data_IF_058582366756
#
_entry.id   IF_058582366756
#
_cell.length_a   1.000
_cell.length_b   1.000
_cell.length_c   1.000
_cell.angle_alpha   90.00
_cell.angle_beta   90.00
_cell.angle_gamma   90.00
#
_symmetry.space_group_name_H-M   'P 1'
#
loop_
_entity.id
_entity.type
_entity.pdbx_description
1 polymer ?
#
# COMPACT_ATOMS: atom_id res chain seq x y z
N UNK A 1 -12.95 7.15 7.37
CA UNK A 1 -12.57 5.76 6.73
C UNK A 1 -13.86 5.18 7.22
N UNK A 2 -14.98 5.42 6.52
CA UNK A 2 -16.46 4.96 7.09
C UNK A 2 -15.98 3.50 7.50
N UNK A 3 -15.54 2.71 7.02
CA UNK A 3 -14.98 1.28 6.46
C UNK A 3 -14.40 0.88 8.17
N UNK A 4 -13.67 1.73 8.89
CA UNK A 4 -13.54 2.25 10.35
C UNK A 4 -14.41 2.01 11.75
N UNK A 5 -15.63 3.02 10.71
CA UNK A 5 -16.10 3.64 12.04
C UNK A 5 -17.55 3.28 12.14
N UNK A 6 -17.40 1.33 11.79
CA UNK A 6 -18.49 0.85 12.11
C UNK A 6 -17.19 -0.67 13.02
N UNK A 7 -16.73 -0.32 13.23
CA UNK A 7 -15.82 -1.57 13.88
C UNK A 7 -15.09 -1.01 15.75
N UNK A 8 -15.87 -0.78 16.67
CA UNK A 8 -15.94 -0.11 18.14
C UNK A 8 -14.01 -0.21 18.02
N UNK A 9 -13.68 -1.61 17.92
CA UNK A 9 -12.17 -1.66 18.47
C UNK A 9 -11.53 -0.87 17.70
N UNK A 10 -11.42 -0.90 16.16
CA UNK A 10 -10.29 0.16 15.47
C UNK A 10 -10.48 1.91 15.54
N UNK A 11 -12.11 1.83 15.87
CA UNK A 11 -12.41 3.16 16.08
C UNK A 11 -11.75 3.56 17.55
N UNK A 12 -11.91 3.06 18.31
CA UNK A 12 -11.40 3.27 19.70
C UNK A 12 -9.46 3.43 19.47
N UNK A 13 -9.17 2.36 18.96
CA UNK A 13 -7.52 2.56 18.70
C UNK A 13 -7.13 3.95 17.58
N UNK A 14 -7.64 3.86 16.86
CA UNK A 14 -7.51 4.93 15.79
C UNK A 14 -7.86 6.64 16.61
N UNK A 15 -8.52 6.69 17.31
CA UNK A 15 -8.93 7.86 18.50
C UNK A 15 -8.05 8.21 19.35
N UNK A 16 -7.19 6.79 19.98
CA UNK A 16 -6.52 6.59 20.68
C UNK A 16 -5.25 6.83 20.35
N UNK A 17 -4.86 7.07 18.96
CA UNK A 17 -3.53 7.24 18.27
C UNK A 17 -3.88 8.64 18.47
N UNK A 18 -4.61 8.80 17.97
CA UNK A 18 -5.34 10.64 17.37
C UNK A 18 -4.92 11.53 18.24
N UNK A 19 -5.58 10.92 19.68
CA UNK A 19 -5.30 11.87 20.83
C UNK A 19 -4.08 12.13 21.04
N UNK A 20 -3.21 11.37 21.14
CA UNK A 20 -1.74 11.21 21.12
C UNK A 20 -0.75 12.39 20.22
N UNK A 21 -1.02 12.27 19.23
CA UNK A 21 -0.84 12.93 18.10
C UNK A 21 -1.71 14.86 18.41
N UNK A 22 -2.71 14.77 18.94
CA UNK A 22 -3.48 16.34 19.20
C UNK A 22 -2.49 16.52 20.20
N UNK A 23 -2.33 15.66 21.63
CA UNK A 23 -1.73 15.94 23.03
C UNK A 23 -0.28 16.19 22.66
N UNK A 24 0.79 15.91 21.67
CA UNK A 24 2.11 16.02 21.62
C UNK A 24 2.26 17.45 20.75
N UNK A 25 1.31 17.46 19.56
CA UNK A 25 1.01 18.50 19.13
C UNK A 25 0.08 20.14 19.56
N UNK A 26 -0.51 20.04 20.46
CA UNK A 26 -0.97 20.90 21.63
C UNK A 26 0.03 21.97 22.40
N UNK A 27 0.91 21.52 22.46
CA UNK A 27 2.47 22.10 22.82
C UNK A 27 3.28 22.24 22.04
N UNK A 28 4.01 23.23 21.97
CA UNK A 28 5.79 23.44 21.22
C UNK A 28 6.65 22.56 21.81
N UNK A 29 6.37 22.85 23.33
CA UNK A 29 7.49 22.19 24.11
C UNK A 29 7.32 20.69 24.33
N UNK A 30 6.40 20.06 24.28
CA UNK A 30 5.87 18.95 24.15
C UNK A 30 6.44 18.19 22.62
N UNK A 31 5.93 18.91 21.72
CA UNK A 31 6.66 18.37 20.33
C UNK A 31 8.43 18.20 20.75
N UNK A 32 9.05 19.40 21.31
CA UNK A 32 10.11 20.21 21.16
C UNK A 32 11.06 19.02 22.57
N UNK A 33 10.73 18.48 23.22
CA UNK A 33 10.42 17.40 23.98
C UNK A 33 10.52 15.83 23.27
N UNK A 34 9.37 15.70 22.98
CA UNK A 34 9.60 14.33 21.98
C UNK A 34 10.66 14.10 20.55
N UNK A 35 11.07 15.51 20.27
CA UNK A 35 12.48 15.56 19.76
C UNK A 35 13.66 15.29 20.22
N UNK A 36 14.04 16.05 21.81
CA UNK A 36 14.87 15.21 22.48
C UNK A 36 14.99 14.01 22.93
N UNK A 37 13.70 13.28 23.32
CA UNK A 37 13.75 12.09 23.42
C UNK A 37 14.36 10.80 21.93
N UNK A 38 13.94 11.17 20.90
CA UNK A 38 14.55 10.79 19.97
C UNK A 38 15.76 10.84 19.89
N UNK A 39 16.61 12.05 19.90
CA UNK A 39 17.90 11.82 19.79
C UNK A 39 18.56 10.94 20.74
N UNK A 40 18.07 10.86 22.21
CA UNK A 40 18.41 9.70 23.23
C UNK A 40 17.82 8.75 22.32
N UNK A 41 17.18 8.19 22.15
CA UNK A 41 16.87 6.46 21.97
C UNK A 41 17.36 5.98 20.35
N UNK A 42 17.25 7.28 19.61
CA UNK A 42 17.77 7.08 18.36
C UNK A 42 18.55 7.86 17.80
N UNK A 43 20.59 8.42 18.14
CA UNK A 43 20.84 9.33 17.78
C UNK A 43 21.40 9.79 16.37
N UNK A 44 21.49 8.55 15.42
CA UNK A 44 21.34 8.62 14.39
C UNK A 44 20.59 9.04 13.48
N UNK A 45 19.43 9.25 13.39
CA UNK A 45 18.09 9.02 12.68
C UNK A 45 17.61 10.70 13.25
N UNK A 46 17.41 11.52 12.04
CA UNK A 46 16.80 13.02 12.50
C UNK A 46 15.22 12.68 13.31
N UNK A 47 15.50 13.69 14.20
CA UNK A 47 13.93 13.72 15.12
C UNK A 47 12.99 13.91 13.93
N UNK A 48 11.75 13.15 14.30
CA UNK A 48 10.16 13.22 13.08
C UNK A 48 9.20 13.79 14.30
N UNK A 49 8.33 14.08 13.46
CA UNK A 49 7.36 15.00 14.01
C UNK A 49 5.99 13.96 14.49
N UNK A 50 5.03 13.99 15.03
CA UNK A 50 4.11 12.92 15.49
C UNK A 50 3.52 13.43 13.66
N UNK A 51 2.15 13.04 13.24
CA UNK A 51 1.41 13.09 12.08
C UNK A 51 0.40 12.79 12.29
N UNK A 52 -0.79 13.76 12.43
CA UNK A 52 -2.35 14.12 12.38
C UNK A 52 -3.40 13.38 11.19
N UNK A 53 -3.93 12.14 11.71
CA UNK A 53 -5.05 12.20 10.53
C UNK A 53 -5.44 13.50 10.20
N UNK A 54 -6.70 13.32 8.76
CA UNK A 54 -7.33 14.48 8.46
C UNK A 54 -8.40 13.85 7.59
N UNK A 55 -9.66 14.62 8.08
CA UNK A 55 -10.69 13.30 7.03
C UNK A 55 -10.63 13.71 5.66
N UNK A 56 -10.18 14.65 4.84
CA UNK A 56 -9.78 15.12 3.50
C UNK A 56 -9.12 14.66 3.11
N UNK A 57 -7.70 13.75 3.55
CA UNK A 57 -6.31 13.06 2.98
C UNK A 57 -6.58 11.97 3.56
N UNK A 58 -7.40 11.12 2.43
CA UNK A 58 -7.39 9.46 2.65
C UNK A 58 -6.50 8.69 3.10
N UNK A 59 -5.38 8.87 2.72
CA UNK A 59 -4.41 8.51 3.27
C UNK A 59 -3.25 8.53 4.81
N UNK A 60 -3.90 9.72 4.95
CA UNK A 60 -3.53 10.18 6.56
C UNK A 60 -3.46 9.30 7.91
N UNK A 61 -4.70 8.23 7.79
CA UNK A 61 -4.75 7.43 8.87
C UNK A 61 -3.69 6.60 8.92
N UNK A 62 -3.16 6.14 8.03
CA UNK A 62 -2.37 5.27 7.63
C UNK A 62 -0.73 5.90 8.26
N UNK A 63 -0.96 7.16 7.38
CA UNK A 63 0.77 8.07 7.37
C UNK A 63 0.65 8.27 9.57
N UNK A 64 -0.41 8.75 10.01
CA UNK A 64 -0.55 8.51 11.65
C UNK A 64 0.24 7.37 12.16
N UNK A 65 -0.57 6.15 12.02
CA UNK A 65 -0.61 4.72 12.45
C UNK A 65 0.60 4.41 12.50
N UNK A 66 1.40 4.41 11.10
CA UNK A 66 3.22 4.23 10.98
C UNK A 66 3.63 5.27 12.13
N UNK A 67 3.63 6.44 12.14
CA UNK A 67 4.01 7.60 13.11
C UNK A 67 4.00 7.16 14.35
N UNK A 68 2.53 6.80 14.84
CA UNK A 68 3.06 6.35 16.22
C UNK A 68 3.40 5.00 16.46
N UNK A 69 3.35 4.03 15.88
CA UNK A 69 4.12 2.84 15.75
C UNK A 69 5.37 3.33 16.06
N UNK A 70 6.20 3.98 15.03
CA UNK A 70 7.57 4.23 15.21
C UNK A 70 7.96 5.02 16.01
N UNK A 71 7.41 6.21 16.29
CA UNK A 71 7.34 6.54 17.62
C UNK A 71 7.31 5.92 19.10
N UNK A 72 6.66 5.05 18.97
CA UNK A 72 6.33 4.52 20.54
C UNK A 72 7.26 4.12 21.51
N UNK A 73 9.09 4.18 21.52
CA UNK A 73 9.71 4.04 22.38
C UNK A 73 10.05 5.42 23.03
N UNK A 74 10.05 6.24 21.99
CA UNK A 74 10.40 8.14 22.32
C UNK A 74 9.43 8.39 23.00
N UNK A 75 8.02 7.98 22.94
CA UNK A 75 6.76 8.86 23.40
C UNK A 75 6.79 7.83 24.70
N UNK A 76 7.02 6.79 25.32
CA UNK A 76 7.22 6.15 26.32
C UNK A 76 7.95 6.77 27.06
N UNK A 77 9.41 7.13 26.42
CA UNK A 77 10.49 7.51 27.14
C UNK A 77 9.65 9.40 27.48
N UNK A 78 9.48 9.61 27.10
CA UNK A 78 8.79 11.56 27.03
C UNK A 78 7.60 11.59 27.87
N UNK A 79 6.93 10.06 28.53
CA UNK A 79 6.19 10.28 29.55
C UNK A 79 6.70 10.00 30.93
N UNK A 80 8.11 9.61 30.72
CA UNK A 80 9.12 9.59 32.19
C UNK A 80 9.87 10.67 32.62
N UNK A 81 10.10 11.60 31.66
CA UNK A 81 11.03 12.34 31.21
C UNK A 81 10.36 13.72 32.09
N UNK A 82 8.70 13.63 31.12
CA UNK A 82 8.14 14.82 31.80
C UNK A 82 7.47 14.70 32.86
N UNK A 83 7.38 13.59 33.78
CA UNK A 83 6.94 12.95 35.01
C UNK A 83 6.81 14.00 35.88
N UNK A 84 8.10 14.63 36.11
CA UNK A 84 8.56 15.47 36.95
C UNK A 84 8.57 16.92 37.24
N UNK A 85 8.50 17.37 35.69
CA UNK A 85 7.89 19.00 35.33
C UNK A 85 6.39 19.29 35.53
N UNK A 86 5.78 18.36 34.30
CA UNK A 86 4.46 18.23 34.58
C UNK A 86 3.48 16.75 34.60
N UNK A 87 3.37 16.38 36.06
CA UNK A 87 2.46 15.52 36.44
C UNK A 87 1.06 15.39 35.16
N UNK A 88 0.71 16.23 35.04
CA UNK A 88 -0.68 16.61 34.26
C UNK A 88 -0.35 15.49 32.85
N UNK A 89 0.32 16.17 32.67
CA UNK A 89 1.10 15.78 30.97
C UNK A 89 1.59 14.09 30.80
N UNK A 90 1.54 13.61 32.07
CA UNK A 90 2.39 12.08 32.47
C UNK A 90 1.43 11.55 33.18
N UNK A 91 0.48 12.03 33.48
CA UNK A 91 -1.24 11.02 33.62
C UNK A 91 -1.44 10.99 32.27
N UNK A 92 -1.70 11.95 31.41
CA UNK A 92 -2.64 12.17 30.54
C UNK A 92 -2.01 10.78 29.18
N UNK A 93 -0.63 11.08 29.01
CA UNK A 93 0.16 10.40 28.24
C UNK A 93 0.04 8.78 28.97
N UNK A 94 -0.14 8.69 30.68
CA UNK A 94 -0.45 7.20 31.25
C UNK A 94 -1.69 6.75 30.40
N UNK A 95 -2.57 7.60 30.36
CA UNK A 95 -3.97 6.67 29.88
C UNK A 95 -4.12 7.06 28.46
N UNK A 96 -3.21 7.33 27.57
CA UNK A 96 -3.46 7.06 26.16
C UNK A 96 -1.91 5.81 25.88
N UNK A 97 -1.71 5.44 26.91
CA UNK A 97 -0.68 4.25 26.83
C UNK A 97 -1.51 3.36 25.92
N UNK A 98 -0.83 3.15 24.83
CA UNK A 98 -0.65 1.88 23.90
C UNK A 98 -0.57 0.41 24.26
N UNK A 99 -1.36 -0.56 24.90
CA UNK A 99 -1.27 -1.63 25.07
C UNK A 99 -0.18 -2.72 24.02
N UNK A 100 0.19 -3.92 24.81
CA UNK A 100 0.53 -4.93 23.19
C UNK A 100 -0.46 -4.90 22.20
N UNK A 101 -1.67 -5.39 22.59
CA UNK A 101 -2.71 -5.63 22.07
C UNK A 101 -3.31 -4.96 20.77
N UNK A 102 -3.47 -3.73 21.31
CA UNK A 102 -3.20 -2.23 20.53
C UNK A 102 -2.11 -2.36 19.60
N UNK A 103 -0.87 -2.36 19.90
CA UNK A 103 0.22 -2.40 18.84
C UNK A 103 -0.07 -3.39 17.93
N UNK A 104 -0.38 -4.92 18.23
CA UNK A 104 -0.69 -5.71 17.55
C UNK A 104 -1.52 -5.54 16.21
N UNK A 105 -2.46 -4.89 16.90
CA UNK A 105 -3.60 -4.40 16.16
C UNK A 105 -3.47 -3.11 15.03
N UNK A 106 -2.10 -2.30 15.54
CA UNK A 106 -1.53 -1.04 14.80
C UNK A 106 -1.23 -1.55 13.35
N UNK A 107 -0.03 -2.66 13.93
CA UNK A 107 0.54 -3.72 12.65
C UNK A 107 -0.19 -3.77 11.95
N UNK A 108 -1.06 -5.20 12.18
CA UNK A 108 -2.66 -5.65 11.24
C UNK A 108 -3.19 -4.52 10.57
N UNK A 109 -3.20 -3.02 11.20
CA UNK A 109 -4.29 -2.27 10.52
C UNK A 109 -2.78 -1.37 9.46
N UNK A 110 -1.85 -1.50 9.77
CA UNK A 110 -0.88 -1.19 8.72
C UNK A 110 -0.39 -1.94 7.50
N UNK A 111 -0.45 -3.17 7.49
CA UNK A 111 0.29 -4.43 6.90
C UNK A 111 -1.65 -4.15 6.03
N UNK A 112 -2.97 -4.02 6.33
CA UNK A 112 -3.99 -3.58 5.21
C UNK A 112 -3.77 -2.22 4.63
N UNK A 113 -3.50 -1.49 5.03
CA UNK A 113 -4.15 -0.23 4.08
C UNK A 113 -2.41 0.08 3.87
N UNK A 114 -1.23 -0.52 3.79
CA UNK A 114 -0.63 -0.50 2.79
C UNK A 114 -0.51 -0.67 1.34
N UNK A 115 -1.07 -1.64 0.99
CA UNK A 115 -1.18 -1.38 -0.43
C UNK A 115 -2.27 -0.56 -1.18
N UNK A 116 -3.19 0.28 -0.38
CA UNK A 116 -3.63 1.13 -0.90
C UNK A 116 -3.09 2.44 -1.33
N UNK A 117 -1.95 3.01 -0.40
CA UNK A 117 -0.82 3.97 -0.27
C UNK A 117 0.20 3.76 -1.08
N UNK A 118 0.68 2.12 -1.49
CA UNK A 118 1.62 1.82 -2.71
C UNK A 118 0.77 2.06 -3.89
N UNK A 119 -0.32 1.80 -4.19
CA UNK A 119 -1.76 1.77 -5.31
C UNK A 119 -1.92 3.30 -6.02
N UNK A 120 -1.80 4.53 -4.64
CA UNK A 120 -1.93 6.02 -4.57
C UNK A 120 -0.62 6.12 -5.50
N UNK A 121 0.61 5.92 -4.89
CA UNK A 121 1.93 5.99 -5.39
C UNK A 121 1.93 5.87 -6.75
N UNK A 122 2.19 5.07 -7.10
CA UNK A 122 2.39 4.28 -8.68
C UNK A 122 1.06 4.97 -9.08
N UNK A 123 -0.12 5.44 -8.92
CA UNK A 123 -0.79 5.97 -10.02
C UNK A 123 -0.26 7.89 -9.68
N UNK A 124 0.16 7.98 -8.70
CA UNK A 124 0.03 9.58 -8.66
C UNK A 124 1.44 9.97 -9.58
N UNK A 125 2.43 8.75 -9.53
CA UNK A 125 3.56 8.48 -10.11
C UNK A 125 3.35 9.50 -11.79
N UNK A 126 2.40 9.00 -12.35
CA UNK A 126 2.30 10.33 -13.79
C UNK A 126 3.01 9.10 -14.79
N UNK A 127 3.46 7.63 -14.62
CA UNK A 127 4.21 7.16 -15.43
C UNK A 127 3.36 6.10 -16.85
N UNK A 128 3.38 6.47 -17.79
CA UNK A 128 3.06 5.67 -19.41
C UNK A 128 2.53 4.42 -18.72
N UNK A 129 1.41 4.31 -18.45
CA UNK A 129 0.77 2.52 -18.77
C UNK A 129 -0.20 2.91 -17.20
N UNK A 130 -0.81 3.64 -16.83
CA UNK A 130 -1.77 3.32 -15.28
C UNK A 130 -2.55 3.21 -15.97
N UNK A 131 -3.97 3.30 -16.71
CA UNK A 131 -4.71 2.08 -17.87
C UNK A 131 -4.74 1.30 -17.93
N UNK A 132 -3.33 0.38 -17.82
CA UNK A 132 -2.95 -1.15 -18.45
C UNK A 132 -2.76 -1.58 -16.66
N UNK A 133 -2.42 -0.70 -16.02
CA UNK A 133 -2.11 -0.97 -14.07
C UNK A 133 -3.28 -1.47 -13.91
N UNK A 134 -4.51 -0.40 -13.61
CA UNK A 134 -5.50 -0.09 -12.68
C UNK A 134 -6.42 -1.59 -12.45
N UNK A 135 -6.24 -2.77 -13.63
CA UNK A 135 -7.37 -3.97 -13.48
C UNK A 135 -6.26 -4.95 -12.29
N UNK A 136 -5.03 -5.08 -13.07
CA UNK A 136 -4.41 -6.54 -12.50
C UNK A 136 -4.12 -5.44 -10.47
N UNK A 137 -4.00 -3.98 -10.61
CA UNK A 137 -3.37 -3.91 -8.93
C UNK A 137 -5.16 -4.14 -8.35
N UNK A 138 -6.03 -3.59 -8.94
CA UNK A 138 -7.80 -4.01 -8.44
C UNK A 138 -7.69 -5.52 -7.47
N UNK A 139 -7.33 -6.50 -9.15
CA UNK A 139 -7.03 -7.79 -8.20
C UNK A 139 -6.44 -8.33 -7.32
N UNK A 140 -5.43 -7.83 -7.73
CA UNK A 140 -4.26 -8.38 -7.07
C UNK A 140 -4.73 -7.37 -5.49
N UNK A 141 -5.16 -6.40 -5.22
CA UNK A 141 -5.98 -5.95 -3.53
C UNK A 141 -6.94 -7.46 -3.23
N UNK A 142 -7.92 -7.25 -4.16
CA UNK A 142 -9.01 -8.14 -3.89
C UNK A 142 -8.83 -9.59 -3.71
N UNK A 143 -7.51 -10.59 -4.14
CA UNK A 143 -7.60 -12.10 -4.07
C UNK A 143 -6.08 -12.15 -3.42
N UNK A 144 -5.37 -11.48 -3.30
CA UNK A 144 -3.92 -11.25 -2.45
C UNK A 144 -4.25 -10.77 -0.93
N UNK A 145 -4.02 -8.95 -1.16
CA UNK A 145 -4.09 -8.33 -0.27
C UNK A 145 -4.82 -8.67 0.87
N UNK A 146 -6.20 -8.91 0.45
CA UNK A 146 -7.55 -8.98 1.08
C UNK A 146 -7.86 -10.29 1.68
N UNK A 147 -7.13 -11.31 1.19
CA UNK A 147 -7.92 -12.84 1.35
C UNK A 147 -6.61 -13.29 2.14
N UNK A 148 -5.68 -13.19 2.03
CA UNK A 148 -4.27 -13.30 2.78
C UNK A 148 -4.95 -13.08 4.32
N UNK A 149 -4.50 -14.24 5.11
CA UNK A 149 -4.97 -14.40 6.15
C UNK A 149 -3.39 -14.36 7.24
N UNK A 150 -3.28 -13.80 7.94
CA UNK A 150 -1.89 -14.53 9.14
C UNK A 150 -2.18 -14.86 9.96
N UNK A 151 -1.24 -15.72 10.20
CA UNK A 151 -1.86 -16.83 11.43
C UNK A 151 -2.88 -16.29 13.24
N UNK A 152 -2.30 -14.83 12.96
CA UNK A 152 -2.45 -14.00 14.35
C UNK A 152 -3.61 -12.94 13.77
N UNK A 153 -4.39 -13.06 12.78
CA UNK A 153 -5.52 -12.27 12.78
C UNK A 153 -6.40 -12.14 13.80
N UNK A 154 -6.59 -11.19 14.09
CA UNK A 154 -7.94 -10.60 15.10
C UNK A 154 -9.35 -10.61 14.54
N UNK A 155 -10.30 -10.89 14.43
CA UNK A 155 -11.63 -10.84 14.08
C UNK A 155 -11.70 -9.31 13.72
N UNK A 156 -11.77 -8.33 14.45
CA UNK A 156 -11.82 -7.07 13.99
C UNK A 156 -11.19 -6.60 12.56
N UNK A 157 -9.95 -7.27 12.56
CA UNK A 157 -9.51 -7.09 11.11
C UNK A 157 -10.32 -8.04 10.01
N UNK A 158 -10.36 -8.75 10.37
CA UNK A 158 -11.12 -9.74 9.34
C UNK A 158 -12.39 -8.91 8.89
N UNK A 159 -13.00 -8.86 9.98
CA UNK A 159 -14.35 -7.74 9.36
C UNK A 159 -14.24 -6.65 8.30
N UNK A 160 -12.99 -6.00 9.18
CA UNK A 160 -12.40 -5.01 8.21
C UNK A 160 -12.30 -4.96 6.58
N UNK A 161 -11.35 -6.27 6.86
CA UNK A 161 -10.97 -6.91 5.03
C UNK A 161 -12.21 -7.11 4.37
N UNK A 162 -13.25 -7.70 4.82
CA UNK A 162 -14.16 -8.20 4.47
C UNK A 162 -15.15 -6.61 4.02
N UNK A 163 -15.55 -6.20 4.93
CA UNK A 163 -15.64 -4.82 4.21
C UNK A 163 -15.23 -3.80 3.58
N UNK A 164 -13.97 -3.40 3.36
CA UNK A 164 -12.87 -2.76 2.33
C UNK A 164 -13.19 -3.55 1.32
N UNK A 165 -13.06 -4.76 0.98
CA UNK A 165 -13.34 -6.18 0.11
C UNK A 165 -14.85 -5.32 -0.90
N UNK A 166 -15.80 -5.69 -0.09
CA UNK A 166 -17.52 -5.01 -0.70
C UNK A 166 -17.23 -3.61 -0.74
N UNK A 167 -16.79 -2.81 0.35
CA UNK A 167 -16.73 -1.40 -0.65
C UNK A 167 -16.06 -1.45 -1.86
N UNK A 168 -14.57 -1.62 -2.22
CA UNK A 168 -13.60 -1.95 -3.59
C UNK A 168 -14.85 -2.67 -4.58
N UNK A 169 -15.35 -3.64 -4.04
CA UNK A 169 -16.23 -3.96 -5.36
C UNK A 169 -17.09 -3.10 -5.99
N UNK A 170 -17.99 -2.80 -4.53
CA UNK A 170 -19.20 -1.95 -4.96
C UNK A 170 -18.68 -0.57 -5.98
N UNK A 171 -17.37 0.02 -5.96
CA UNK A 171 -17.03 1.04 -6.12
C UNK A 171 -16.02 0.94 -7.72
N UNK A 172 -15.78 -0.12 -7.68
CA UNK A 172 -13.67 -0.47 -8.70
C UNK A 172 -14.78 -1.28 -9.93
N UNK A 173 -15.49 -0.53 -10.25
CA UNK A 173 -16.18 -0.93 -11.59
C UNK A 173 -15.06 -0.72 -12.73
N UNK A 174 -14.89 -1.72 -13.48
CA UNK A 174 -13.62 -1.79 -14.39
C UNK A 174 -14.17 -1.46 -15.73
N UNK A 175 -14.01 -0.50 -15.95
CA UNK A 175 -14.74 -0.11 -17.04
C UNK A 175 -14.05 -0.95 -18.82
N UNK A 176 -14.64 -1.09 -19.29
CA UNK A 176 -13.69 -1.69 -20.55
C UNK A 176 -12.09 -1.04 -21.21
N UNK A 177 -12.18 -0.06 -20.97
CA UNK A 177 -11.23 0.91 -21.18
C UNK A 177 -9.72 0.18 -20.67
N UNK A 178 -10.24 0.22 -19.34
CA UNK A 178 -8.68 -0.35 -18.81
C UNK A 178 -8.64 -1.78 -18.81
N UNK A 179 -10.07 -2.41 -19.21
CA UNK A 179 -9.61 -3.84 -19.48
C UNK A 179 -9.18 -4.18 -20.51
N UNK A 180 -9.66 -2.99 -21.82
CA UNK A 180 -8.52 -3.37 -23.04
C UNK A 180 -7.39 -2.66 -22.52
N UNK A 181 -6.73 -2.11 -22.19
CA UNK A 181 -5.64 -1.04 -21.88
C UNK A 181 -4.89 -2.48 -21.32
N UNK A 182 -5.10 -3.14 -20.19
CA UNK A 182 -4.48 -3.99 -19.47
C UNK A 182 -4.09 -5.09 -20.46
N UNK A 183 -5.21 -5.86 -21.35
CA UNK A 183 -4.88 -7.16 -22.12
C UNK A 183 -4.16 -6.63 -23.61
N UNK A 184 -4.06 -5.18 -24.24
CA UNK A 184 -2.99 -4.97 -24.93
C UNK A 184 -1.60 -4.63 -24.13
N UNK A 185 -1.32 -4.32 -23.41
CA UNK A 185 0.00 -4.42 -22.35
C UNK A 185 0.77 -5.86 -21.98
N UNK A 186 1.91 -6.04 -23.03
CA UNK A 186 2.35 -7.24 -23.16
C UNK A 186 2.82 -7.94 -21.36
N UNK A 187 3.38 -6.64 -20.58
CA UNK A 187 3.35 -7.42 -19.09
C UNK A 187 2.27 -8.25 -18.60
N UNK A 188 1.08 -7.88 -19.02
CA UNK A 188 -0.21 -8.57 -18.63
C UNK A 188 -0.68 -9.92 -19.08
N UNK A 189 -0.33 -10.07 -20.28
CA UNK A 189 -1.25 -10.69 -20.93
C UNK A 189 -0.82 -12.23 -20.33
N UNK A 190 -0.13 -12.73 -19.21
CA UNK A 190 -0.08 -14.04 -19.03
C UNK A 190 -0.57 -14.30 -17.64
N UNK A 191 -1.27 -13.15 -17.02
CA UNK A 191 -1.57 -12.88 -15.89
C UNK A 191 -2.82 -13.88 -15.35
N UNK A 192 -2.74 -14.48 -14.64
CA UNK A 192 -4.13 -15.88 -14.24
C UNK A 192 -5.51 -15.44 -14.42
N UNK A 193 -5.40 -14.08 -13.49
CA UNK A 193 -6.95 -13.65 -13.91
C UNK A 193 -7.78 -13.00 -15.00
N UNK A 194 -6.55 -12.72 -15.82
CA UNK A 194 -6.87 -12.58 -17.54
C UNK A 194 -7.76 -14.01 -17.85
N UNK A 195 -7.12 -15.07 -17.72
CA UNK A 195 -7.36 -16.13 -17.86
C UNK A 195 -8.46 -16.77 -17.83
N UNK A 196 -9.12 -16.36 -16.85
CA UNK A 196 -10.40 -16.49 -16.23
C UNK A 196 -11.99 -15.84 -16.71
N UNK A 197 -11.37 -14.42 -16.14
CA UNK A 197 -12.36 -13.41 -16.36
C UNK A 197 -12.58 -12.45 -17.20
N UNK A 198 -11.02 -12.98 -18.04
CA UNK A 198 -10.99 -11.84 -19.49
C UNK A 198 -11.38 -13.09 -20.49
N UNK A 199 -11.78 -14.37 -20.26
CA UNK A 199 -12.58 -14.67 -21.79
C UNK A 199 -13.88 -14.44 -22.05
N UNK A 200 -14.77 -14.11 -20.35
CA UNK A 200 -15.74 -13.88 -21.03
C UNK A 200 -15.90 -12.72 -21.15
N UNK A 201 -15.18 -11.58 -20.36
CA UNK A 201 -15.68 -10.14 -20.36
C UNK A 201 -14.38 -9.67 -21.86
N UNK A 202 -13.37 -10.27 -22.14
CA UNK A 202 -12.73 -9.76 -23.28
C UNK A 202 -12.89 -10.17 -24.16
N UNK A 203 -13.30 -11.35 -24.44
CA UNK A 203 -14.11 -12.33 -26.24
C UNK A 203 -14.69 -11.09 -26.89
N UNK A 204 -15.72 -10.31 -26.12
CA UNK A 204 -16.54 -9.43 -26.90
C UNK A 204 -15.84 -7.65 -26.84
N UNK A 205 -14.75 -7.67 -26.04
CA UNK A 205 -13.78 -6.13 -26.21
C UNK A 205 -12.68 -6.66 -27.52
N UNK A 206 -12.21 -8.26 -27.37
CA UNK A 206 -11.48 -8.12 -28.29
C UNK A 206 -11.95 -8.22 -30.03
N UNK A 207 -13.35 -8.54 -29.93
CA UNK A 207 -13.91 -8.40 -31.08
C UNK A 207 -14.20 -6.60 -31.51
N UNK A 208 -14.84 -6.08 -30.33
CA UNK A 208 -14.88 -4.23 -30.61
C UNK A 208 -13.76 -3.49 -30.30
N UNK A 209 -12.47 -4.12 -30.21
CA UNK A 209 -10.98 -3.59 -30.72
C UNK A 209 -11.10 -4.23 -32.03
N UNK A 210 -10.53 -4.82 -32.48
CA UNK A 210 -10.94 -5.70 -33.70
C UNK A 210 -11.87 -4.81 -34.95
N UNK A 211 -12.89 -4.33 -34.84
CA UNK A 211 -13.49 -3.64 -35.01
C UNK A 211 -13.34 -2.18 -35.75
N UNK A 212 -13.13 -1.38 -34.48
CA UNK A 212 -12.25 -0.25 -34.29
C UNK A 212 -10.91 0.02 -34.68
N UNK A 213 -10.38 -1.04 -34.94
CA UNK A 213 -8.74 -1.03 -35.37
C UNK A 213 -8.75 -1.84 -37.08
N UNK A 214 -9.98 -1.92 -37.72
CA UNK A 214 -10.13 -1.87 -39.26
C UNK A 214 -10.84 -0.79 -39.25
N UNK A 215 -10.95 0.46 -38.82
CA UNK A 215 -11.70 1.20 -38.88
C UNK A 215 -10.21 2.37 -39.06
N UNK A 216 -9.34 2.43 -38.94
CA UNK A 216 -7.76 2.77 -38.81
C UNK A 216 -7.61 2.71 -39.89
N UNK A 217 -7.26 3.33 -40.99
CA UNK A 217 -6.44 3.87 -41.75
C UNK A 217 -5.04 4.23 -41.68
N UNK A 218 -4.41 3.03 -42.10
CA UNK A 218 -2.70 2.69 -41.73
C UNK A 218 -2.05 4.09 -41.91
N UNK A 219 -2.57 4.93 -42.82
CA UNK A 219 -1.22 6.05 -42.82
C UNK A 219 -1.55 7.31 -42.19
N UNK A 220 -2.10 7.50 -40.96
CA UNK A 220 -1.97 8.39 -39.51
C UNK A 220 -1.03 8.24 -38.60
N UNK A 221 -0.16 7.88 -38.62
CA UNK A 221 0.49 7.33 -37.54
C UNK A 221 2.16 7.99 -38.47
N UNK A 222 2.32 9.15 -37.51
CA UNK A 222 3.89 9.65 -37.55
C UNK A 222 4.46 9.04 -36.00
N UNK A 223 6.00 8.28 -36.49
CA UNK A 223 6.76 8.11 -35.07
C UNK A 223 7.19 9.31 -34.44
N UNK A 224 6.73 9.47 -32.96
CA UNK A 224 7.36 10.25 -32.45
C UNK A 224 8.71 9.37 -31.63
N UNK A 225 9.39 10.51 -31.98
CA UNK A 225 10.76 10.28 -31.64
C UNK A 225 11.11 10.04 -30.02
N UNK A 226 11.60 8.59 -29.70
CA UNK A 226 12.11 8.15 -28.36
C UNK A 226 12.90 9.36 -27.74
N UNK A 227 12.80 10.23 -26.44
CA UNK A 227 13.72 10.75 -25.38
C UNK A 227 14.01 9.22 -25.00
N UNK A 228 15.69 9.35 -24.88
CA UNK A 228 16.52 8.28 -23.70
C UNK A 228 16.73 8.61 -22.59
N UNK A 229 16.28 8.72 -21.69
CA UNK A 229 16.81 9.50 -20.26
C UNK A 229 17.33 7.95 -19.19
N UNK A 230 18.36 7.69 -19.19
CA UNK A 230 18.90 7.18 -18.26
C UNK A 230 18.62 7.11 -16.58
N UNK A 231 18.08 6.29 -16.01
CA UNK A 231 17.78 5.37 -14.65
C UNK A 231 18.85 4.82 -13.98
N UNK A 232 19.36 5.90 -13.05
CA UNK A 232 20.40 4.94 -12.10
C UNK A 232 19.67 4.56 -10.98
N UNK A 233 19.44 3.34 -10.52
CA UNK A 233 19.52 2.62 -9.52
C UNK A 233 19.82 3.03 -8.34
N UNK A 234 18.86 3.42 -7.48
CA UNK A 234 19.39 3.16 -5.91
C UNK A 234 18.98 2.00 -5.21
N UNK A 235 19.91 1.00 -4.98
CA UNK A 235 19.57 -0.06 -3.94
C UNK A 235 19.02 0.12 -2.54
N UNK A 236 18.37 -0.62 -1.91
CA UNK A 236 18.53 -1.10 -0.39
C UNK A 236 17.21 -0.46 0.20
N UNK A 237 16.18 -1.14 0.37
CA UNK A 237 15.26 -1.55 2.10
C UNK A 237 14.87 -2.48 1.23
N UNK A 238 14.40 -3.57 2.46
CA UNK A 238 13.42 -4.87 2.47
C UNK A 238 12.22 -4.10 2.55
N UNK A 239 10.88 -3.90 1.43
CA UNK A 239 9.87 -3.52 1.76
C UNK A 239 9.31 -4.91 1.31
N UNK A 240 8.18 -5.38 2.44
CA UNK A 240 7.35 -6.40 1.97
C UNK A 240 6.65 -5.65 0.51
N UNK A 241 7.04 -6.54 -0.65
CA UNK A 241 6.32 -6.34 -2.28
C UNK A 241 4.67 -6.27 -2.04
N UNK A 242 4.16 -5.40 -2.59
CA UNK A 242 2.76 -5.37 -2.49
C UNK A 242 2.13 -6.33 -3.33
N UNK A 243 0.99 -6.86 -3.50
CA UNK A 243 0.36 -8.26 -3.91
C UNK A 243 0.90 -8.14 -5.71
N UNK A 244 0.70 -6.65 -6.26
CA UNK A 244 1.00 -7.25 -7.58
C UNK A 244 2.76 -7.28 -7.94
N UNK A 245 3.28 -6.58 -7.08
CA UNK A 245 5.01 -6.70 -7.14
C UNK A 245 5.57 -7.91 -6.76
N UNK A 246 5.02 -8.63 -5.90
CA UNK A 246 4.95 -10.03 -5.44
C UNK A 246 4.77 -11.03 -6.90
N UNK A 247 3.87 -10.46 -7.11
CA UNK A 247 3.02 -11.59 -9.10
C UNK A 247 4.32 -11.23 -9.98
N UNK A 248 5.28 -9.68 -9.89
CA UNK A 248 5.85 -9.60 -11.19
C UNK A 248 6.77 -10.00 -10.59
N UNK A 249 7.73 -10.27 -9.48
CA UNK A 249 8.80 -10.99 -8.98
C UNK A 249 8.90 -12.35 -8.91
N UNK A 250 7.73 -13.08 -8.71
CA UNK A 250 7.31 -14.66 -8.89
C UNK A 250 7.82 -14.79 -10.33
N UNK A 251 7.19 -14.29 -10.99
CA UNK A 251 6.64 -14.40 -12.83
C UNK A 251 8.49 -14.08 -13.54
N UNK A 252 9.18 -12.99 -12.58
CA UNK A 252 10.52 -13.19 -13.33
C UNK A 252 11.50 -14.15 -12.86
N UNK A 253 11.64 -14.62 -11.78
CA UNK A 253 12.29 -15.54 -11.50
C UNK A 253 11.80 -17.15 -12.24
N UNK A 254 10.19 -17.12 -12.57
CA UNK A 254 9.49 -18.26 -13.29
C UNK A 254 10.61 -18.26 -15.02
N UNK A 255 10.02 -16.87 -15.25
CA UNK A 255 10.94 -16.76 -17.08
C UNK A 255 12.72 -16.86 -16.75
N UNK A 256 13.44 -16.78 -15.61
CA UNK A 256 14.82 -17.01 -15.35
C UNK A 256 14.95 -18.47 -15.23
N UNK A 257 14.26 -19.07 -14.30
CA UNK A 257 14.11 -20.69 -14.27
C UNK A 257 13.72 -21.51 -15.54
N UNK A 258 12.81 -20.57 -16.12
CA UNK A 258 12.56 -21.66 -17.26
C UNK A 258 13.85 -20.61 -18.72
N UNK A 259 14.34 -20.14 -18.59
CA UNK A 259 15.60 -19.68 -19.56
C UNK A 259 17.12 -20.82 -18.90
N UNK A 260 17.18 -20.98 -17.64
CA UNK A 260 18.20 -21.43 -16.84
C UNK A 260 18.01 -23.67 -17.26
N UNK A 261 16.42 -23.94 -17.44
CA UNK A 261 16.35 -24.87 -18.15
C UNK A 261 16.43 -25.00 -19.68
N UNK A 262 16.24 -24.08 -20.18
CA UNK A 262 16.56 -24.19 -21.85
C UNK A 262 18.00 -24.00 -22.24
N UNK A 263 18.83 -23.54 -21.14
CA UNK A 263 20.42 -23.87 -21.60
C UNK A 263 21.21 -24.76 -20.50
N UNK A 264 20.64 -25.60 -20.14
CA UNK A 264 20.79 -26.99 -19.07
C UNK A 264 20.09 -28.11 -20.18
N UNK A 265 19.13 -28.34 -21.34
CA UNK A 265 18.89 -28.85 -22.00
C UNK A 265 19.90 -28.68 -23.85
N UNK A 266 20.40 -27.58 -23.35
CA UNK A 266 21.12 -27.11 -24.52
C UNK A 266 22.83 -27.90 -24.52
N UNK A 267 22.60 -28.13 -23.40
CA UNK A 267 23.92 -28.61 -22.84
C UNK A 267 24.42 -30.43 -23.11
N UNK A 268 22.96 -30.86 -23.15
CA UNK A 268 22.35 -32.31 -22.69
C UNK A 268 22.75 -32.98 -24.11
N UNK A 269 22.60 -32.22 -25.36
CA UNK A 269 22.23 -32.34 -26.87
C UNK A 269 23.69 -32.33 -27.74
N UNK A 270 25.03 -31.77 -26.93
CA UNK A 270 26.07 -31.55 -27.46
C UNK A 270 27.20 -33.14 -26.92
#
# INVERSE_FOLDING_TARGET
MKSIEGIEELKALKGKCHDICIFIHSSPKMTQALREEQEFVDPDEAPVDVVLDVVTRWNSTLLMLKRVRDLRASIESLRFGIKHENKHAAERLTELRLNEDECTLIDQMIEVLTPFENMTQVFSSGSMGIAAAVAPWIVGLLEIDLNDRCKDERPAITTFKTRLRKEIEDRAVLDDVFLMATALHPMYHTFWFFRDRAEEKLGPIKEKLRDELHKIDPTDVQPQQEVHKQTTDPEGSSVRLSGLQTLLKRKREESQKNRSNLYDLSDELN
#
